data_IF_653159914220
#
_entry.id   IF_653159914220
#
_cell.length_a   1.000
_cell.length_b   1.000
_cell.length_c   1.000
_cell.angle_alpha   90.00
_cell.angle_beta   90.00
_cell.angle_gamma   90.00
#
_symmetry.space_group_name_H-M   'P 1'
#
loop_
_entity.id
_entity.type
_entity.pdbx_description
1 polymer ?
#
# COMPACT_ATOMS: atom_id res chain seq x y z
N UNK A 1 -25.03 -59.44 -23.52
CA UNK A 1 -24.80 -58.13 -22.16
C UNK A 1 -24.15 -57.04 -22.25
N UNK A 2 -24.51 -55.70 -22.24
CA UNK A 2 -24.02 -54.42 -23.11
C UNK A 2 -23.14 -53.59 -22.54
N UNK A 3 -22.21 -53.40 -23.17
CA UNK A 3 -21.44 -51.97 -22.78
C UNK A 3 -22.87 -51.10 -23.78
N UNK A 4 -22.62 -49.60 -23.84
CA UNK A 4 -21.76 -48.76 -22.96
C UNK A 4 -22.45 -48.41 -21.87
N UNK A 5 -22.21 -47.27 -21.25
CA UNK A 5 -21.15 -45.97 -21.20
C UNK A 5 -21.12 -45.08 -19.59
N UNK A 6 -19.90 -44.49 -19.85
CA UNK A 6 -20.58 -42.99 -18.68
C UNK A 6 -20.01 -43.15 -17.10
N UNK A 7 -19.63 -42.64 -16.01
CA UNK A 7 -18.59 -41.14 -16.54
C UNK A 7 -17.13 -41.98 -15.11
N UNK A 8 -16.10 -40.76 -15.65
CA UNK A 8 -15.43 -40.88 -14.26
C UNK A 8 -15.72 -39.65 -13.47
N UNK A 9 -16.21 -40.22 -12.25
CA UNK A 9 -16.81 -38.71 -11.27
C UNK A 9 -15.42 -38.33 -9.76
N UNK A 10 -14.56 -37.34 -11.09
CA UNK A 10 -13.94 -36.42 -9.52
C UNK A 10 -14.36 -35.31 -9.17
N UNK A 11 -14.34 -34.99 -8.20
CA UNK A 11 -14.21 -33.52 -8.30
C UNK A 11 -12.63 -33.72 -6.92
N UNK A 12 -11.56 -33.19 -8.04
CA UNK A 12 -10.42 -32.65 -6.89
C UNK A 12 -11.43 -31.60 -6.05
N UNK A 13 -9.89 -32.09 -4.91
CA UNK A 13 -10.42 -30.94 -3.29
C UNK A 13 -9.78 -29.70 -4.02
N UNK A 14 -10.65 -28.60 -3.33
CA UNK A 14 -11.02 -27.15 -4.32
C UNK A 14 -9.68 -26.57 -5.06
N UNK A 15 -9.88 -26.49 -5.97
CA UNK A 15 -8.85 -25.77 -7.04
C UNK A 15 -9.06 -25.10 -6.60
N UNK A 16 -7.93 -23.81 -6.44
CA UNK A 16 -7.87 -22.62 -5.90
C UNK A 16 -8.53 -21.67 -6.91
N UNK A 17 -9.59 -21.07 -6.88
CA UNK A 17 -10.45 -20.52 -8.00
C UNK A 17 -9.13 -19.48 -8.53
N UNK A 18 -9.18 -19.42 -10.40
CA UNK A 18 -8.36 -18.68 -10.75
C UNK A 18 -8.93 -17.61 -10.75
N UNK A 19 -8.02 -16.30 -9.92
CA UNK A 19 -8.08 -14.99 -9.74
C UNK A 19 -9.24 -14.29 -10.76
N UNK A 20 -10.79 -14.34 -10.79
CA UNK A 20 -11.28 -13.74 -11.82
C UNK A 20 -10.67 -12.37 -12.10
N UNK A 21 -10.83 -11.81 -13.24
CA UNK A 21 -9.82 -10.81 -13.70
C UNK A 21 -10.56 -9.52 -13.36
N UNK A 22 -10.34 -9.46 -11.90
CA UNK A 22 -10.44 -8.21 -11.44
C UNK A 22 -9.56 -6.99 -11.96
N UNK A 23 -10.50 -5.94 -12.77
CA UNK A 23 -10.19 -4.73 -13.37
C UNK A 23 -9.25 -4.24 -13.19
N UNK A 24 -7.42 -4.56 -13.48
CA UNK A 24 -6.50 -4.15 -12.96
C UNK A 24 -6.59 -2.94 -12.81
N UNK A 25 -6.89 -1.78 -12.95
CA UNK A 25 -7.45 -0.38 -13.26
C UNK A 25 -7.75 -0.18 -12.15
N UNK A 26 -9.05 -0.82 -11.68
CA UNK A 26 -9.48 -0.49 -9.93
C UNK A 26 -8.90 -1.02 -8.72
N UNK A 27 -8.04 -2.01 -9.41
CA UNK A 27 -6.92 -2.47 -8.18
C UNK A 27 -5.98 -1.71 -7.52
N UNK A 28 -5.61 -0.99 -8.88
CA UNK A 28 -4.22 0.36 -9.04
C UNK A 28 -5.26 1.42 -8.39
N UNK A 29 -6.34 1.55 -8.65
CA UNK A 29 -6.64 2.91 -7.98
C UNK A 29 -7.21 3.09 -6.77
N UNK A 30 -7.51 1.37 -6.21
CA UNK A 30 -7.97 1.36 -5.01
C UNK A 30 -6.46 0.86 -3.84
N UNK A 31 -5.56 0.48 -4.53
CA UNK A 31 -4.06 0.56 -4.00
C UNK A 31 -3.60 2.33 -3.97
N UNK A 32 -3.93 3.13 -4.93
CA UNK A 32 -4.03 4.65 -4.43
C UNK A 32 -4.49 5.11 -3.65
N UNK A 33 -5.92 4.97 -3.29
CA UNK A 33 -7.00 5.48 -2.79
C UNK A 33 -6.75 5.02 -0.87
N UNK A 34 -6.30 3.78 -0.93
CA UNK A 34 -5.91 3.24 0.40
C UNK A 34 -4.58 3.92 0.79
N UNK A 35 -3.18 4.06 -0.12
CA UNK A 35 -2.20 4.51 0.31
C UNK A 35 -2.68 5.96 0.79
N UNK A 36 -3.12 6.62 0.26
CA UNK A 36 -3.41 8.18 0.71
C UNK A 36 -4.26 8.55 1.31
N UNK A 37 -5.43 7.27 1.83
CA UNK A 37 -6.41 7.38 2.93
C UNK A 37 -5.86 7.32 4.55
N UNK A 38 -5.09 6.32 4.70
CA UNK A 38 -4.05 5.71 5.53
C UNK A 38 -3.00 6.70 5.58
N UNK A 39 -2.46 7.26 4.80
CA UNK A 39 -1.39 8.09 4.87
C UNK A 39 -1.99 9.52 5.55
N UNK A 40 -2.89 9.95 4.78
CA UNK A 40 -3.67 11.42 5.55
C UNK A 40 -4.33 10.97 7.07
N UNK A 41 -4.98 9.99 7.24
CA UNK A 41 -4.88 9.12 8.95
C UNK A 41 -3.96 9.12 10.11
N UNK A 42 -2.67 9.15 9.35
CA UNK A 42 -1.24 8.51 10.06
C UNK A 42 -0.67 10.49 10.27
N UNK A 43 -0.80 11.38 9.46
CA UNK A 43 0.01 12.44 8.68
C UNK A 43 -0.64 13.19 9.41
N UNK A 44 -1.80 13.52 9.87
CA UNK A 44 -2.65 14.47 10.45
C UNK A 44 -1.85 14.71 12.06
N UNK A 45 -1.99 13.49 12.47
CA UNK A 45 -1.45 13.68 14.29
C UNK A 45 0.12 14.04 13.81
N UNK A 46 0.89 13.79 13.08
CA UNK A 46 2.10 13.79 12.84
C UNK A 46 2.63 14.57 12.61
N UNK A 47 2.00 15.91 11.52
CA UNK A 47 2.37 17.21 11.09
C UNK A 47 2.10 18.36 11.56
N UNK A 48 0.34 18.06 11.88
CA UNK A 48 -0.22 18.88 12.75
C UNK A 48 -0.42 19.28 13.50
N UNK A 49 0.14 18.07 14.79
CA UNK A 49 -0.23 18.07 16.21
C UNK A 49 1.71 17.98 16.98
N UNK A 50 2.22 17.32 16.37
CA UNK A 50 3.57 17.18 16.78
C UNK A 50 4.66 17.64 16.50
N UNK A 51 4.72 17.83 14.88
CA UNK A 51 5.51 18.84 14.11
C UNK A 51 4.53 20.51 14.23
N UNK A 52 3.69 20.66 14.43
CA UNK A 52 3.05 21.90 14.46
C UNK A 52 2.71 23.00 13.24
N UNK A 53 2.90 22.04 12.18
CA UNK A 53 2.43 22.66 11.04
C UNK A 53 0.82 23.13 10.64
N UNK A 54 0.86 24.12 9.76
CA UNK A 54 -0.45 25.03 9.60
C UNK A 54 -0.98 24.18 8.56
N UNK A 55 -2.63 23.69 8.59
CA UNK A 55 -3.47 22.90 7.45
C UNK A 55 -2.84 23.62 6.27
N UNK A 56 -2.21 24.69 5.80
CA UNK A 56 -1.46 25.22 3.87
C UNK A 56 -0.23 24.57 3.80
N UNK A 57 0.68 24.41 5.41
CA UNK A 57 2.29 23.28 4.62
C UNK A 57 1.35 21.67 4.33
N UNK A 58 0.56 21.25 5.62
CA UNK A 58 -0.07 19.90 5.21
C UNK A 58 -0.78 19.74 3.93
N UNK A 59 -1.36 20.02 3.80
CA UNK A 59 -2.29 20.53 2.07
C UNK A 59 -1.25 20.65 1.25
N UNK A 60 -0.34 21.32 1.04
CA UNK A 60 0.94 21.08 0.06
C UNK A 60 1.77 19.91 0.11
N UNK A 61 2.04 19.58 1.30
CA UNK A 61 2.98 18.44 1.26
C UNK A 61 2.39 17.05 1.05
N UNK A 62 0.96 17.26 0.89
CA UNK A 62 0.20 16.22 1.23
C UNK A 62 -0.49 15.59 -0.53
N UNK A 63 -0.80 17.02 -1.31
CA UNK A 63 -0.60 17.35 -2.94
C UNK A 63 0.71 16.62 -3.38
N UNK A 64 1.87 17.04 -2.97
CA UNK A 64 3.13 17.42 -3.52
C UNK A 64 3.34 15.41 -3.26
N UNK A 65 3.05 14.45 -2.11
CA UNK A 65 3.31 13.40 -2.26
C UNK A 65 2.51 13.06 -2.70
N UNK A 66 1.12 13.11 -3.28
CA UNK A 66 0.24 12.40 -4.49
C UNK A 66 1.06 12.40 -5.85
N UNK A 67 1.47 13.66 -6.07
CA UNK A 67 2.12 13.60 -7.13
C UNK A 67 3.71 13.09 -7.31
N UNK A 68 4.45 12.26 -6.27
CA UNK A 68 5.65 12.53 -6.25
C UNK A 68 5.65 10.33 -5.75
N UNK A 69 4.34 10.00 -4.95
CA UNK A 69 4.02 8.89 -5.20
C UNK A 69 3.51 7.90 -6.06
N UNK A 70 2.99 9.04 -7.41
CA UNK A 70 2.14 8.46 -8.33
C UNK A 70 3.72 7.96 -9.90
N UNK A 71 4.73 9.00 -9.83
CA UNK A 71 5.90 9.51 -10.35
C UNK A 71 7.54 7.86 -9.78
N UNK A 72 7.23 7.92 -8.45
CA UNK A 72 7.83 7.18 -8.35
C UNK A 72 7.81 5.42 -7.69
N UNK A 73 6.20 5.10 -7.98
CA UNK A 73 5.91 4.16 -7.69
C UNK A 73 6.97 2.97 -8.67
N UNK A 74 6.96 3.16 -10.17
CA UNK A 74 7.89 2.47 -10.80
C UNK A 74 8.86 1.94 -10.37
N UNK A 75 10.23 2.96 -10.21
CA UNK A 75 11.22 3.33 -9.61
C UNK A 75 11.55 2.61 -8.07
N UNK A 76 10.35 2.34 -7.10
CA UNK A 76 10.20 1.91 -6.21
C UNK A 76 10.14 0.51 -6.22
N UNK A 77 9.18 0.54 -7.22
CA UNK A 77 9.09 -1.38 -6.96
C UNK A 77 9.87 -2.06 -7.81
N UNK A 78 11.32 -1.30 -8.15
CA UNK A 78 12.29 -2.04 -9.03
C UNK A 78 13.53 -1.79 -7.80
N UNK A 79 13.88 -1.09 -6.89
CA UNK A 79 14.66 -0.83 -6.01
C UNK A 79 14.23 -2.07 -5.32
N UNK A 80 12.87 -1.93 -4.56
CA UNK A 80 12.48 -3.05 -3.60
C UNK A 80 12.46 -4.48 -4.05
N UNK A 81 12.35 -4.81 -5.41
CA UNK A 81 12.66 -6.02 -5.67
C UNK A 81 13.94 -6.13 -5.84
N UNK A 82 14.79 -5.73 -6.09
CA UNK A 82 16.22 -5.62 -6.39
C UNK A 82 16.62 -5.87 -4.91
N UNK A 83 16.54 -5.25 -3.91
CA UNK A 83 17.05 -5.18 -2.17
C UNK A 83 16.62 -6.35 -1.74
N UNK A 84 15.11 -6.79 -1.64
CA UNK A 84 14.46 -7.96 -1.40
C UNK A 84 15.37 -9.49 -2.14
N UNK A 85 15.65 -9.68 -3.24
CA UNK A 85 16.20 -10.27 -3.86
C UNK A 85 17.63 -10.41 -3.40
N UNK A 86 18.49 -9.22 -2.94
CA UNK A 86 19.67 -9.37 -2.53
C UNK A 86 19.63 -9.89 -0.73
N UNK A 87 18.61 -9.69 0.17
CA UNK A 87 19.15 -9.58 1.44
C UNK A 87 17.68 -10.19 1.92
N UNK A 88 16.75 -10.71 1.15
CA UNK A 88 15.18 -11.29 1.85
C UNK A 88 15.50 -12.55 2.18
N UNK A 89 15.04 -13.35 2.20
CA UNK A 89 14.97 -14.74 2.93
C UNK A 89 15.05 -15.06 4.70
N UNK A 90 15.30 -16.11 5.68
CA UNK A 90 15.26 -15.53 7.00
C UNK A 90 14.36 -15.57 7.93
N UNK A 91 13.07 -15.98 6.69
CA UNK A 91 11.76 -15.79 7.77
C UNK A 91 11.07 -14.69 7.99
N UNK A 92 9.82 -14.30 8.75
CA UNK A 92 8.77 -13.70 8.87
C UNK A 92 9.45 -12.13 9.04
N UNK A 93 10.75 -12.15 10.29
CA UNK A 93 11.30 -11.38 10.89
C UNK A 93 12.14 -10.45 10.06
N UNK A 94 13.17 -10.90 8.94
CA UNK A 94 14.25 -10.49 8.25
C UNK A 94 13.25 -9.97 7.14
N UNK A 95 12.19 -10.25 6.99
CA UNK A 95 11.06 -10.33 5.57
C UNK A 95 10.89 -8.43 6.37
N UNK A 96 10.55 -8.67 7.06
CA UNK A 96 10.01 -7.15 8.03
C UNK A 96 10.62 -6.25 7.80
N UNK A 97 12.18 -6.52 8.20
CA UNK A 97 13.66 -5.83 8.61
C UNK A 97 13.69 -5.16 6.91
N UNK A 98 13.72 -6.15 6.18
CA UNK A 98 14.46 -6.02 4.43
C UNK A 98 12.83 -4.71 4.05
N UNK A 99 11.76 -5.04 4.47
CA UNK A 99 10.84 -4.10 3.97
C UNK A 99 10.81 -2.95 4.61
N UNK A 100 11.43 -2.63 6.02
CA UNK A 100 11.68 -1.64 6.60
C UNK A 100 12.63 -1.16 6.07
N UNK A 101 14.01 -1.42 6.07
CA UNK A 101 14.84 -0.68 5.08
C UNK A 101 14.78 -0.70 3.82
N UNK A 102 13.98 -1.19 3.07
CA UNK A 102 13.71 -0.37 1.83
C UNK A 102 12.68 0.58 1.87
N UNK A 103 11.79 0.51 3.02
CA UNK A 103 11.03 1.49 3.04
C UNK A 103 11.40 3.06 3.44
N UNK A 104 12.31 2.57 4.48
CA UNK A 104 12.64 3.95 4.77
C UNK A 104 14.39 4.60 3.92
N UNK A 105 15.08 3.91 3.75
CA UNK A 105 16.07 4.29 2.52
C UNK A 105 15.84 4.97 1.44
N UNK A 106 14.64 4.58 1.19
CA UNK A 106 13.78 5.14 -0.18
C UNK A 106 12.63 6.17 0.12
N UNK A 107 11.83 6.21 0.81
CA UNK A 107 10.30 6.98 1.50
C UNK A 107 11.03 7.94 1.90
N UNK A 108 12.37 8.07 2.84
CA UNK A 108 12.72 8.75 3.58
C UNK A 108 13.01 10.21 3.47
N UNK A 109 14.15 9.95 2.10
CA UNK A 109 14.69 11.37 1.43
C UNK A 109 13.49 11.56 0.87
N UNK A 110 12.90 11.17 0.39
CA UNK A 110 11.67 11.67 -0.09
C UNK A 110 10.99 12.59 0.81
N UNK A 111 10.33 11.74 1.84
CA UNK A 111 9.44 12.15 2.86
C UNK A 111 10.00 13.93 3.22
N UNK A 112 11.25 14.06 3.78
CA UNK A 112 11.82 14.93 3.96
C UNK A 112 11.90 16.40 2.52
N UNK A 113 12.37 15.36 1.25
CA UNK A 113 12.22 16.43 0.64
C UNK A 113 10.69 17.21 0.09
N UNK A 114 9.90 16.42 0.40
CA UNK A 114 8.52 16.82 0.00
C UNK A 114 7.49 17.67 1.06
N UNK A 115 8.27 17.17 2.42
CA UNK A 115 7.79 18.64 3.87
C UNK A 115 8.40 19.55 2.90
N UNK A 116 9.99 19.90 3.18
CA UNK A 116 10.59 21.07 2.76
C UNK A 116 10.44 21.99 1.44
N UNK A 117 9.65 21.23 0.90
CA UNK A 117 9.50 21.73 -0.71
C UNK A 117 7.60 22.21 -0.32
N UNK A 118 6.95 21.76 1.07
CA UNK A 118 5.96 22.10 1.24
C UNK A 118 5.94 23.07 1.96
N UNK A 119 7.23 23.79 2.59
CA UNK A 119 7.56 25.17 3.36
C UNK A 119 7.80 24.61 4.92
N UNK A 120 8.12 23.35 5.32
CA UNK A 120 8.39 23.13 6.36
C UNK A 120 9.92 23.41 6.93
N UNK A 121 10.07 23.88 7.94
CA UNK A 121 11.29 23.96 8.75
C UNK A 121 12.25 23.06 8.91
N UNK A 122 13.64 23.02 9.07
CA UNK A 122 14.52 21.60 9.68
C UNK A 122 13.89 20.72 10.95
N UNK A 123 13.87 21.92 11.76
CA UNK A 123 12.97 20.99 13.11
C UNK A 123 11.89 20.59 13.25
N UNK A 124 10.54 20.85 12.03
CA UNK A 124 9.58 20.31 12.37
C UNK A 124 9.37 18.78 10.97
N UNK A 125 10.91 18.81 10.10
CA UNK A 125 11.22 17.88 9.14
C UNK A 125 11.70 16.63 10.30
N UNK A 126 12.40 16.83 11.22
CA UNK A 126 13.44 16.53 12.07
C UNK A 126 12.17 15.79 13.04
N UNK A 127 10.85 16.55 13.59
CA UNK A 127 10.54 16.35 14.74
C UNK A 127 9.44 15.12 13.85
N UNK A 128 8.83 15.72 12.63
CA UNK A 128 7.65 14.34 12.38
C UNK A 128 8.29 12.87 11.54
N UNK A 129 9.83 13.36 10.98
CA UNK A 129 10.81 11.97 10.57
C UNK A 129 10.81 10.92 11.46
N UNK A 130 11.13 11.74 12.59
CA UNK A 130 11.25 10.85 14.03
C UNK A 130 9.88 9.90 14.43
N UNK A 131 8.47 10.70 14.56
CA UNK A 131 7.66 10.20 14.62
C UNK A 131 7.24 9.20 13.67
N UNK A 132 6.89 9.27 12.36
CA UNK A 132 7.03 8.58 11.42
C UNK A 132 7.32 7.34 11.50
N UNK A 133 8.89 7.59 11.83
CA UNK A 133 9.95 5.83 11.68
C UNK A 133 9.25 5.50 13.12
N UNK A 134 8.88 6.20 14.04
CA UNK A 134 8.29 5.02 15.60
C UNK A 134 7.32 4.56 14.96
N UNK A 135 6.49 5.25 14.05
CA UNK A 135 4.73 4.98 14.29
C UNK A 135 5.05 4.26 13.16
N UNK A 136 5.54 4.24 11.87
CA UNK A 136 5.24 3.12 10.83
C UNK A 136 5.73 2.06 11.04
N UNK A 137 7.03 1.91 11.57
CA UNK A 137 7.44 0.57 12.11
C UNK A 137 5.74 -0.31 13.70
N UNK A 138 5.61 0.72 14.19
CA UNK A 138 4.99 -0.14 14.73
C UNK A 138 3.60 -0.25 14.01
N UNK A 139 2.76 0.25 13.09
CA UNK A 139 1.71 0.20 12.30
C UNK A 139 2.46 -0.72 10.92
N UNK A 140 3.27 -1.10 10.63
CA UNK A 140 3.34 -1.82 9.41
C UNK A 140 2.02 -3.47 9.57
N UNK A 141 2.00 -3.95 10.45
CA UNK A 141 1.00 -4.98 10.86
C UNK A 141 -0.65 -3.98 10.09
N UNK A 142 -1.17 -3.03 10.40
CA UNK A 142 -2.40 -2.46 10.08
C UNK A 142 -2.53 -1.85 8.97
N UNK A 143 -1.72 -1.38 8.50
CA UNK A 143 -2.00 -1.31 6.87
C UNK A 143 -2.38 -2.34 6.30
N UNK A 144 -1.84 -3.31 6.10
CA UNK A 144 -1.85 -4.36 5.47
C UNK A 144 -3.68 -5.29 5.42
N UNK A 145 -3.81 -4.71 6.72
CA UNK A 145 -4.90 -5.16 7.33
C UNK A 145 -6.20 -4.04 6.80
N UNK A 146 -5.75 -3.47 6.92
CA UNK A 146 -7.05 -2.02 6.23
C UNK A 146 -6.74 -2.06 4.23
N UNK A 147 -5.57 -2.60 3.90
CA UNK A 147 -5.97 -2.78 2.08
C UNK A 147 -6.47 -4.12 2.09
N UNK A 148 -6.24 -4.86 2.98
CA UNK A 148 -7.30 -5.98 2.89
C UNK A 148 -8.86 -6.36 3.18
N UNK A 149 -9.02 -5.29 4.48
CA UNK A 149 -10.69 -5.09 4.43
C UNK A 149 -11.04 -4.40 3.23
N UNK A 150 -10.41 -3.14 3.21
CA UNK A 150 -10.59 -2.44 1.16
C UNK A 150 -10.82 -3.14 0.28
N UNK A 151 -10.32 -4.52 -0.31
CA UNK A 151 -10.09 -5.18 -0.97
C UNK A 151 -11.53 -6.32 -1.04
N UNK A 152 -11.36 -6.59 0.05
CA UNK A 152 -12.68 -7.36 0.44
C UNK A 152 -14.13 -6.49 0.18
N UNK A 153 -14.32 -4.97 1.03
CA UNK A 153 -15.56 -4.75 0.27
C UNK A 153 -15.52 -4.14 -0.72
N UNK A 154 -14.50 -4.15 -1.31
CA UNK A 154 -14.89 -3.49 -3.03
C UNK A 154 -15.26 -5.37 -3.72
N UNK A 155 -14.70 -6.33 -3.72
CA UNK A 155 -14.85 -7.55 -4.22
C UNK A 155 -16.20 -7.71 -3.65
N UNK A 156 -17.07 -7.59 -2.50
CA UNK A 156 -18.28 -8.29 -2.33
C UNK A 156 -19.21 -7.18 -2.61
N UNK A 157 -19.29 -5.46 -2.61
CA UNK A 157 -19.88 -4.70 -2.68
C UNK A 157 -19.90 -4.14 -4.34
N UNK A 158 -19.10 -4.05 -5.44
CA UNK A 158 -18.92 -2.96 -6.13
C UNK A 158 -18.60 -3.73 -7.37
N UNK A 159 -17.99 -5.03 -7.34
CA UNK A 159 -17.29 -6.22 -8.54
C UNK A 159 -19.02 -6.66 -9.30
N UNK A 160 -20.02 -6.67 -8.09
CA UNK A 160 -21.20 -6.91 -8.82
C UNK A 160 -22.20 -6.24 -9.50
N UNK A 161 -22.14 -5.07 -9.06
CA UNK A 161 -23.03 -4.22 -9.44
C UNK A 161 -22.59 -3.68 -10.51
N UNK A 162 -21.43 -3.70 -11.23
CA UNK A 162 -20.77 -3.25 -12.67
C UNK A 162 -20.84 -4.76 -13.45
N UNK A 163 -20.68 -5.68 -13.01
CA UNK A 163 -21.10 -7.04 -13.96
C UNK A 163 -22.88 -7.35 -14.13
N UNK A 164 -23.86 -6.08 -13.55
CA UNK A 164 -25.10 -5.92 -13.80
C UNK A 164 -25.76 -4.87 -14.25
N UNK A 165 -24.73 -3.80 -14.56
CA UNK A 165 -24.82 -2.89 -15.46
C UNK A 165 -24.00 -3.29 -17.04
N UNK A 166 -23.01 -4.32 -17.64
CA UNK A 166 -22.59 -4.90 -18.36
C UNK A 166 -23.57 -6.23 -19.21
N UNK A 167 -24.58 -6.00 -18.83
CA UNK A 167 -25.73 -7.06 -19.47
C UNK A 167 -27.24 -6.32 -19.55
#
# INVERSE_FOLDING_TARGET
MSAPALTPSSPSGPEAEPNAPSNRRWDFLLDIFAMNSFSWAVAIPIELVLAGMSWSEHLKVRLMALVFNTLIARPFSVYRNWVVNRFGGGGPINAYLVDTFVFVSFQFPLYMGNMHLGGASWDEIATASITFMLIAGALGGPYGIYLDWLRRVWINNVSPLLGKRAS
#
